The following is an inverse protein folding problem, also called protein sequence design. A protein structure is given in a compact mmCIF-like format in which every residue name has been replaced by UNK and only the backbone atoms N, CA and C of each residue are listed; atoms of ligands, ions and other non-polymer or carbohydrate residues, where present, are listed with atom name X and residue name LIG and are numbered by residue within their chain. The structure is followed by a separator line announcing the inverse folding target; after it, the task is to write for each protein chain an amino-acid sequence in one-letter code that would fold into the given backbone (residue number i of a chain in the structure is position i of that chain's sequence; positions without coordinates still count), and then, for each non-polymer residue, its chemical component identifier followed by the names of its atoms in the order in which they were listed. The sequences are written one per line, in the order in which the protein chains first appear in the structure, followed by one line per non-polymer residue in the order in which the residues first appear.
data_IF_040844030930
#
_entry.id   IF_040844030930
#
_cell.length_a   1.000
_cell.length_b   1.000
_cell.length_c   1.000
_cell.angle_alpha   90.00
_cell.angle_beta   90.00
_cell.angle_gamma   90.00
#
_symmetry.space_group_name_H-M   'P 1'
#
loop_
_entity.id
_entity.type
_entity.pdbx_description
1 polymer ?
#
# COMPACT_ATOMS: atom_id res chain seq x y z
N UNK A 1 -15.24 -3.46 1.87
CA UNK A 1 -14.42 -3.87 1.68
C UNK A 1 -13.52 -4.67 0.46
N UNK A 2 -14.49 -5.55 -0.25
CA UNK A 2 -14.15 -6.66 -1.51
C UNK A 2 -13.20 -6.01 -2.21
N UNK A 3 -13.66 -5.06 -2.63
CA UNK A 3 -12.58 -3.92 -3.81
C UNK A 3 -11.40 -3.65 -3.18
N UNK A 4 -11.30 -3.20 -2.10
CA UNK A 4 -9.98 -2.72 -1.67
C UNK A 4 -8.77 -3.64 -1.37
N UNK A 5 -9.39 -4.91 -0.93
CA UNK A 5 -8.21 -6.00 -0.75
C UNK A 5 -8.06 -6.24 -1.95
N UNK A 6 -8.60 -6.35 -3.25
CA UNK A 6 -8.42 -6.89 -4.34
C UNK A 6 -7.07 -5.76 -4.77
N UNK A 7 -7.28 -4.36 -5.10
CA UNK A 7 -6.02 -3.60 -5.16
C UNK A 7 -4.77 -3.86 -4.45
N UNK A 8 -4.65 -4.08 -3.41
CA UNK A 8 -3.71 -4.27 -2.40
C UNK A 8 -3.38 -5.96 -3.05
N UNK A 9 -4.38 -6.69 -3.18
CA UNK A 9 -3.70 -8.00 -3.59
C UNK A 9 -2.96 -8.31 -4.92
N UNK A 10 -3.63 -7.74 -5.72
CA UNK A 10 -3.16 -7.00 -7.18
C UNK A 10 -1.45 -6.57 -6.94
N UNK A 11 -1.73 -5.21 -6.17
CA UNK A 11 -0.14 -4.72 -6.05
C UNK A 11 1.01 -5.74 -5.22
N UNK A 12 0.59 -6.50 -4.53
CA UNK A 12 0.89 -7.87 -3.98
C UNK A 12 1.77 -8.62 -4.77
N UNK A 13 0.74 -9.26 -5.63
CA UNK A 13 1.20 -10.00 -7.14
C UNK A 13 2.02 -9.02 -7.83
N UNK A 14 1.56 -8.14 -8.13
CA UNK A 14 2.21 -7.18 -9.38
C UNK A 14 3.78 -6.88 -8.70
N UNK A 15 3.74 -6.61 -7.93
CA UNK A 15 5.33 -6.31 -6.98
C UNK A 15 6.19 -7.09 -6.77
N UNK A 16 5.91 -8.62 -6.17
CA UNK A 16 6.59 -9.41 -6.53
C UNK A 16 6.74 -10.03 -7.95
N UNK A 17 6.00 -10.73 -8.97
CA UNK A 17 5.99 -11.02 -9.94
C UNK A 17 6.95 -9.89 -10.41
N UNK A 18 6.91 -8.88 -11.21
CA UNK A 18 7.28 -7.71 -11.74
C UNK A 18 9.32 -7.75 -11.57
N UNK A 19 9.58 -7.59 -9.97
CA UNK A 19 10.53 -7.74 -9.41
C UNK A 19 11.51 -9.16 -9.65
N UNK A 20 10.66 -10.28 -9.82
CA UNK A 20 11.18 -11.70 -10.32
C UNK A 20 11.64 -11.48 -11.62
N UNK A 21 10.43 -11.27 -12.19
CA UNK A 21 10.55 -11.57 -14.11
C UNK A 21 11.35 -10.07 -13.70
N UNK A 22 11.61 -9.39 -13.63
CA UNK A 22 13.55 -8.51 -13.60
C UNK A 22 14.73 -8.86 -13.57
N UNK A 23 14.77 -10.34 -12.81
CA UNK A 23 15.73 -10.85 -12.48
C UNK A 23 16.40 -11.54 -14.20
N UNK A 24 15.09 -11.85 -14.51
CA UNK A 24 15.19 -13.07 -15.69
C UNK A 24 15.86 -12.00 -17.04
N UNK A 25 15.83 -10.61 -17.13
CA UNK A 25 16.19 -10.01 -18.29
C UNK A 25 17.52 -9.13 -17.65
N UNK A 26 18.57 -9.72 -16.65
CA UNK A 26 20.04 -9.41 -16.34
C UNK A 26 20.50 -10.28 -17.16
N UNK A 27 20.57 -9.76 -18.38
CA UNK A 27 21.59 -10.56 -19.85
C UNK A 27 21.55 -9.12 -21.17
N UNK A 28 22.55 -9.66 -21.45
CA UNK A 28 22.72 -8.35 -22.74
C UNK A 28 21.81 -8.54 -23.89
N UNK A 29 21.28 -9.92 -23.31
CA UNK A 29 19.76 -10.04 -24.62
C UNK A 29 18.77 -9.86 -24.46
N UNK A 30 17.91 -9.14 -25.29
CA UNK A 30 16.32 -9.02 -24.92
C UNK A 30 15.56 -10.59 -24.40
N UNK A 31 16.02 -11.61 -23.58
CA UNK A 31 15.89 -12.89 -23.96
C UNK A 31 16.09 -12.97 -22.50
N UNK A 32 14.40 -13.37 -22.07
CA UNK A 32 14.22 -14.26 -20.45
C UNK A 32 14.74 -14.97 -20.23
N UNK A 33 16.14 -15.32 -19.79
CA UNK A 33 16.82 -16.28 -19.03
C UNK A 33 16.18 -17.04 -17.81
N UNK A 34 15.07 -18.14 -17.96
CA UNK A 34 15.27 -18.80 -16.37
C UNK A 34 16.42 -19.39 -15.82
N UNK A 35 17.35 -19.90 -16.50
CA UNK A 35 18.82 -19.96 -15.58
C UNK A 35 19.38 -18.68 -14.90
N UNK A 36 19.51 -17.54 -15.48
CA UNK A 36 19.88 -16.37 -14.86
C UNK A 36 18.90 -15.86 -13.41
N UNK A 37 17.73 -16.35 -13.04
CA UNK A 37 16.82 -16.21 -12.29
C UNK A 37 16.82 -17.07 -11.45
N UNK A 38 16.76 -18.50 -11.14
CA UNK A 38 17.29 -19.76 -10.98
C UNK A 38 18.77 -19.42 -10.23
N UNK A 39 19.82 -18.92 -10.78
CA UNK A 39 20.96 -18.62 -10.13
C UNK A 39 21.24 -17.60 -9.26
N UNK A 40 20.83 -16.63 -9.47
CA UNK A 40 20.43 -15.26 -8.18
C UNK A 40 19.67 -15.59 -6.99
N UNK A 41 18.39 -16.47 -7.28
CA UNK A 41 17.62 -17.01 -6.39
C UNK A 41 18.57 -17.77 -5.29
N UNK A 42 19.05 -18.61 -5.84
CA UNK A 42 19.84 -19.88 -5.50
C UNK A 42 21.02 -19.37 -4.67
N UNK A 43 21.84 -18.19 -4.80
CA UNK A 43 23.07 -17.32 -4.52
C UNK A 43 24.20 -18.38 -4.99
N UNK A 44 24.23 -19.02 -6.04
CA UNK A 44 24.87 -20.32 -6.95
C UNK A 44 26.21 -19.21 -7.03
N UNK A 45 26.17 -18.03 -7.40
CA UNK A 45 27.85 -17.44 -7.41
C UNK A 45 27.94 -16.62 -7.05
N UNK A 46 27.87 -16.48 -5.06
CA UNK A 46 27.64 -15.87 -4.01
C UNK A 46 26.83 -14.45 -4.16
N UNK A 47 27.26 -13.66 -3.07
CA UNK A 47 26.59 -12.39 -3.20
C UNK A 47 27.85 -11.41 -3.28
N UNK A 48 27.30 -10.69 -4.29
CA UNK A 48 28.29 -9.46 -4.91
C UNK A 48 27.16 -8.31 -4.76
N UNK A 49 27.28 -6.98 -4.01
CA UNK A 49 26.66 -6.07 -4.37
C UNK A 49 26.92 -5.31 -5.07
N UNK A 50 27.48 -5.09 -6.26
CA UNK A 50 27.67 -4.22 -7.10
C UNK A 50 27.33 -5.01 -8.06
N UNK A 51 26.49 -6.21 -8.33
CA UNK A 51 26.37 -7.19 -9.33
C UNK A 51 24.96 -7.99 -9.47
N UNK A 52 24.83 -8.17 -8.09
CA UNK A 52 23.72 -8.94 -7.72
C UNK A 52 22.13 -8.13 -7.68
N UNK A 53 21.23 -8.77 -8.47
CA UNK A 53 20.44 -8.07 -8.41
C UNK A 53 19.09 -8.41 -7.12
N UNK A 54 19.06 -9.11 -6.13
CA UNK A 54 18.54 -9.98 -5.05
C UNK A 54 18.11 -8.80 -3.98
N UNK A 55 19.05 -7.88 -4.30
CA UNK A 55 18.30 -6.99 -2.99
C UNK A 55 16.86 -5.81 -3.70
N UNK A 56 16.66 -6.06 -4.39
CA UNK A 56 14.95 -5.54 -5.09
C UNK A 56 14.09 -6.47 -4.46
N UNK A 57 14.47 -7.93 -4.60
CA UNK A 57 13.93 -9.11 -4.09
C UNK A 57 13.43 -8.56 -2.80
N UNK A 58 14.92 -8.45 -2.19
CA UNK A 58 14.68 -8.03 -0.38
C UNK A 58 13.78 -7.19 -0.44
N UNK A 59 13.62 -5.85 -0.88
CA UNK A 59 12.87 -4.59 -0.85
C UNK A 59 11.52 -4.83 -1.20
N UNK A 60 11.13 -6.04 -1.76
CA UNK A 60 9.76 -6.63 -2.42
C UNK A 60 9.19 -7.18 -0.74
N UNK A 61 9.90 -8.29 -0.52
CA UNK A 61 9.78 -9.31 0.77
C UNK A 61 9.29 -8.32 1.56
N UNK A 62 10.44 -7.22 2.11
CA UNK A 62 9.74 -6.17 3.18
C UNK A 62 8.95 -5.83 2.86
N UNK A 63 8.08 -4.68 1.50
CA UNK A 63 6.92 -4.22 1.57
C UNK A 63 6.10 -4.83 2.08
N UNK A 64 6.13 -6.53 0.95
CA UNK A 64 4.86 -7.51 1.29
C UNK A 64 4.59 -7.50 3.11
N UNK A 65 5.96 -7.43 4.02
CA UNK A 65 6.40 -7.92 5.25
C UNK A 65 5.28 -6.94 5.96
N UNK A 66 5.40 -5.52 5.16
CA UNK A 66 4.77 -4.26 5.69
C UNK A 66 3.48 -4.11 5.25
N UNK A 67 3.04 -4.77 4.20
CA UNK A 67 1.31 -4.29 3.83
C UNK A 67 0.68 -5.54 4.49
N UNK A 68 1.25 -6.53 4.83
CA UNK A 68 0.77 -7.80 5.74
C UNK A 68 0.28 -7.17 6.90
N UNK A 69 1.14 -6.90 7.53
CA UNK A 69 1.00 -5.73 8.83
C UNK A 69 0.15 -4.91 9.09
N UNK A 70 -0.04 -4.11 7.78
CA UNK A 70 -1.13 -2.93 7.87
C UNK A 70 -2.52 -4.01 7.46
N UNK A 71 -2.90 -4.71 6.67
CA UNK A 71 -3.83 -5.61 6.82
C UNK A 71 -4.40 -6.13 7.89
N UNK A 72 -3.32 -6.70 8.55
CA UNK A 72 -3.63 -7.20 10.08
C UNK A 72 -3.85 -6.55 10.54
N UNK A 73 -3.52 -4.86 11.30
CA UNK A 73 -4.15 -4.18 11.45
C UNK A 73 -5.35 -3.57 11.58
N UNK A 74 -5.92 -3.07 10.55
CA UNK A 74 -7.09 -2.72 10.24
C UNK A 74 -8.10 -4.32 10.16
N UNK A 75 -7.98 -5.41 10.25
CA UNK A 75 -8.35 -6.37 10.49
C UNK A 75 -8.69 -6.72 12.02
N UNK A 76 -7.92 -6.40 12.69
CA UNK A 76 -8.35 -6.23 14.26
C UNK A 76 -8.58 -4.78 14.48
N UNK A 77 -9.52 -4.18 13.66
CA UNK A 77 -9.84 -2.64 14.48
C UNK A 77 -9.21 -1.79 15.19
N UNK A 78 -7.47 -1.90 15.35
CA UNK A 78 -6.58 -1.10 16.21
C UNK A 78 -6.48 0.46 15.04
N UNK A 79 -7.36 1.42 14.92
CA UNK A 79 -7.12 2.23 14.29
C UNK A 79 -6.33 2.77 15.05
N UNK A 80 -6.31 3.47 16.03
CA UNK A 80 -4.82 4.18 16.76
C UNK A 80 -3.45 4.02 16.57
N UNK A 81 -3.12 2.90 15.98
CA UNK A 81 -2.02 2.35 16.04
C UNK A 81 -1.63 2.39 15.05
N UNK A 82 -2.65 1.74 13.39
CA UNK A 82 -2.67 2.47 12.19
C UNK A 82 -1.87 3.53 11.94
N UNK A 83 -3.21 4.82 12.39
CA UNK A 83 -2.33 5.82 12.34
C UNK A 83 -0.94 6.65 13.01
N UNK A 84 -0.58 5.64 14.40
CA UNK A 84 0.94 5.81 14.68
C UNK A 84 1.75 5.26 13.88
N UNK A 85 1.60 4.01 13.02
CA UNK A 85 2.57 3.39 11.88
C UNK A 85 2.40 4.39 10.66
N UNK A 86 1.70 5.45 10.90
CA UNK A 86 1.97 6.35 9.25
C UNK A 86 3.24 6.70 9.28
N UNK A 87 3.57 7.43 10.11
CA UNK A 87 5.02 7.98 10.31
C UNK A 87 6.47 7.05 9.56
N UNK A 88 6.19 6.14 10.81
CA UNK A 88 7.28 5.02 10.52
C UNK A 88 7.49 4.14 8.36
N UNK A 89 5.99 4.00 8.49
CA UNK A 89 5.84 3.86 6.81
C UNK A 89 6.15 4.60 5.84
N UNK A 90 6.00 6.18 6.12
CA UNK A 90 6.10 6.72 4.96
C UNK A 90 7.94 6.77 4.71
N UNK A 91 8.82 6.87 6.59
CA UNK A 91 10.04 6.62 6.44
C UNK A 91 10.88 5.37 5.54
N UNK A 92 9.73 4.28 5.98
CA UNK A 92 10.23 3.03 4.84
C UNK A 92 10.38 2.99 3.75
N UNK A 93 9.24 3.52 3.00
CA UNK A 93 9.07 3.92 1.37
C UNK A 93 9.94 5.05 1.03
N UNK A 94 10.42 6.02 1.71
CA UNK A 94 11.44 6.87 1.50
C UNK A 94 13.11 5.92 1.53
N UNK A 95 13.03 5.10 2.77
CA UNK A 95 14.46 4.54 3.01
C UNK A 95 14.26 3.18 1.62
N UNK A 96 13.24 2.90 0.79
CA UNK A 96 13.11 2.08 0.00
C UNK A 96 13.33 2.60 -1.28
N UNK A 97 13.43 4.05 -1.55
CA UNK A 97 13.77 4.35 -2.54
C UNK A 97 15.20 5.53 -2.70
N UNK A 98 15.45 6.05 -1.86
CA UNK A 98 16.72 6.07 -1.28
C UNK A 98 17.68 5.11 -1.61
N UNK A 99 17.27 3.91 -1.02
CA UNK A 99 18.64 2.59 -1.52
C UNK A 99 18.15 2.02 -2.73
N UNK A 100 17.00 2.13 -3.38
CA UNK A 100 17.00 2.13 -4.78
C UNK A 100 18.04 2.89 -5.81
N UNK A 101 17.66 3.81 -5.38
CA UNK A 101 19.52 4.81 -5.71
C UNK A 101 20.30 4.73 -5.67
N UNK A 102 20.83 4.48 -4.61
CA UNK A 102 22.10 4.22 -3.89
C UNK A 102 23.00 3.15 -5.05
N UNK A 103 21.52 1.68 -5.10
CA UNK A 103 21.74 0.53 -5.55
C UNK A 103 22.04 1.11 -7.31
N UNK A 104 21.50 2.08 -7.57
CA UNK A 104 21.95 2.33 -9.34
C UNK A 104 23.19 2.91 -8.85
N UNK A 105 23.72 3.81 -8.03
CA UNK A 105 25.16 4.28 -8.24
C UNK A 105 26.12 3.23 -8.34
N UNK A 106 25.83 1.88 -7.58
CA UNK A 106 26.51 0.95 -6.97
C UNK A 106 26.79 -0.06 -8.24
N UNK A 107 25.72 -0.41 -9.04
CA UNK A 107 24.99 -1.05 -10.95
C UNK A 107 26.47 0.21 -11.52
N UNK A 108 26.44 1.58 -11.49
CA UNK A 108 27.34 2.30 -12.25
C UNK A 108 28.62 2.14 -12.19
N UNK A 109 29.22 1.75 -11.12
CA UNK A 109 30.94 1.35 -11.01
C UNK A 109 30.71 0.00 -11.97
N UNK A 110 30.15 -0.81 -12.47
CA UNK A 110 30.14 -1.95 -13.34
C UNK A 110 29.39 -1.39 -14.74
N UNK A 111 30.04 -0.95 -15.93
CA UNK A 111 29.49 -0.45 -17.05
C UNK A 111 28.78 -1.61 -17.95
N UNK A 112 28.79 -2.64 -17.42
CA UNK A 112 28.38 -4.09 -17.95
C UNK A 112 26.65 -4.08 -17.75
N UNK A 113 26.56 -3.57 -15.97
CA UNK A 113 25.79 -3.88 -15.51
C UNK A 113 24.01 -2.86 -15.75
N UNK A 114 24.87 -1.34 -16.37
CA UNK A 114 24.51 -0.01 -17.15
C UNK A 114 23.80 -0.31 -18.33
N UNK A 115 24.40 -1.72 -18.89
CA UNK A 115 23.65 -2.05 -20.61
C UNK A 115 22.31 -2.74 -20.73
N UNK A 116 22.20 -3.50 -19.51
CA UNK A 116 21.00 -4.98 -18.86
C UNK A 116 19.81 -4.35 -18.86
N UNK A 117 18.78 -4.36 -19.98
CA UNK A 117 17.79 -4.04 -19.82
C UNK A 117 16.80 -4.67 -18.31
N UNK A 118 16.94 -5.64 -17.68
CA UNK A 118 16.56 -5.95 -16.49
C UNK A 118 17.09 -5.25 -15.47
N UNK A 119 18.27 -4.29 -15.40
CA UNK A 119 18.70 -3.47 -14.44
C UNK A 119 17.83 -2.25 -14.38
N UNK A 120 17.38 -1.33 -15.84
CA UNK A 120 16.81 -0.11 -15.82
C UNK A 120 15.08 -0.86 -15.64
N UNK A 121 14.62 -1.56 -15.78
CA UNK A 121 13.33 -2.06 -15.45
C UNK A 121 13.30 -2.37 -13.44
N UNK A 122 14.05 -2.80 -13.01
CA UNK A 122 14.07 -3.48 -11.53
C UNK A 122 14.19 -1.68 -11.09
N UNK A 123 14.84 -0.90 -11.28
CA UNK A 123 15.15 0.32 -10.92
C UNK A 123 13.85 1.01 -10.90
N UNK A 124 12.93 1.48 -11.82
CA UNK A 124 11.78 2.22 -12.51
C UNK A 124 10.38 1.42 -11.58
N UNK A 125 10.71 -0.24 -11.63
CA UNK A 125 9.62 -0.63 -10.76
C UNK A 125 9.04 -0.61 -9.47
N UNK A 126 10.73 -1.08 -9.17
CA UNK A 126 11.09 -0.38 -7.73
C UNK A 126 10.75 1.01 -6.71
N UNK A 127 11.33 1.90 -7.71
CA UNK A 127 10.77 3.49 -7.27
C UNK A 127 9.09 3.09 -7.44
N UNK A 128 8.46 2.94 -8.63
CA UNK A 128 6.84 2.93 -8.68
C UNK A 128 6.29 2.39 -7.70
N UNK A 129 7.09 0.88 -7.24
CA UNK A 129 6.47 0.24 -6.28
C UNK A 129 6.27 1.08 -5.31
N UNK A 130 7.69 1.57 -4.67
CA UNK A 130 7.74 2.25 -3.19
C UNK A 130 6.86 3.58 -3.18
N UNK A 131 6.04 4.60 -4.47
CA UNK A 131 5.38 5.61 -4.35
C UNK A 131 4.38 5.07 -4.45
N UNK A 132 3.67 3.35 -5.26
CA UNK A 132 2.05 3.10 -5.09
C UNK A 132 1.89 2.73 -3.75
N UNK A 133 3.14 2.04 -3.08
CA UNK A 133 2.97 1.54 -1.10
C UNK A 133 2.49 2.92 -0.50
N UNK A 134 3.01 4.04 -0.57
CA UNK A 134 3.15 5.30 0.13
C UNK A 134 1.49 5.31 0.03
N UNK A 135 1.07 5.71 -1.16
CA UNK A 135 -0.43 6.09 -2.14
C UNK A 135 -1.51 4.71 -1.31
N UNK A 136 -1.20 3.95 -1.45
CA UNK A 136 -2.16 2.64 -1.11
C UNK A 136 -2.28 3.19 0.77
N UNK A 137 -1.26 3.15 1.41
CA UNK A 137 -1.47 3.10 2.84
C UNK A 137 -2.01 4.71 3.02
N UNK A 138 -1.59 5.65 2.44
CA UNK A 138 -2.52 7.36 2.50
C UNK A 138 -3.97 6.59 2.30
N UNK A 139 -4.84 6.21 1.12
CA UNK A 139 -5.90 5.69 0.97
C UNK A 139 -6.49 4.88 2.04
N UNK A 140 -5.65 4.31 2.48
CA UNK A 140 -5.89 3.24 3.73
C UNK A 140 -6.38 3.94 4.90
N UNK A 141 -5.50 4.82 5.19
CA UNK A 141 -5.82 5.89 6.38
C UNK A 141 -7.60 6.77 6.17
N UNK A 142 -7.48 7.07 4.87
CA UNK A 142 -8.05 8.51 5.11
C UNK A 142 -9.35 7.47 4.57
N UNK A 143 -9.38 6.43 4.20
CA UNK A 143 -10.62 5.41 3.85
C UNK A 143 -11.25 5.30 5.19
N UNK A 144 -10.85 5.00 6.68
CA UNK A 144 -11.07 5.37 7.68
C UNK A 144 -11.71 6.19 8.10
N UNK A 145 -11.36 7.66 7.91
CA UNK A 145 -11.49 8.42 8.41
C UNK A 145 -12.96 9.24 7.81
N UNK A 146 -13.65 8.56 6.99
CA UNK A 146 -14.59 8.11 6.52
C UNK A 146 -15.74 7.90 7.04
N UNK A 147 -15.43 7.02 7.84
CA UNK A 147 -16.44 6.45 9.13
C UNK A 147 -17.24 7.40 10.17
N UNK A 148 -16.36 8.85 9.83
CA UNK A 148 -16.75 9.47 11.05
C UNK A 148 -17.59 10.63 10.69
N UNK A 149 -17.74 10.66 8.86
CA UNK A 149 -18.79 11.10 8.40
C UNK A 149 -20.16 10.17 8.94
N UNK A 150 -20.06 9.12 8.48
CA UNK A 150 -21.22 8.21 8.96
C UNK A 150 -21.80 8.50 10.55
N UNK A 151 -21.00 8.54 11.35
CA UNK A 151 -21.28 8.32 12.73
C UNK A 151 -21.56 10.50 12.51
N UNK A 152 -21.42 11.03 12.10
CA UNK A 152 -22.31 12.47 12.36
C UNK A 152 -23.30 12.47 11.98
N UNK A 153 -23.44 11.77 10.23
CA UNK A 153 -24.63 11.92 9.74
C UNK A 153 -25.81 11.03 10.24
N UNK A 154 -25.45 9.67 11.25
CA UNK A 154 -26.41 9.09 12.47
C UNK A 154 -26.95 10.03 13.11
N UNK A 155 -25.46 10.33 14.26
CA UNK A 155 -26.29 11.78 15.22
C UNK A 155 -26.76 12.80 14.64
N UNK A 156 -26.91 13.58 13.35
CA UNK A 156 -27.77 14.43 12.81
C UNK A 156 -29.13 13.62 12.75
N UNK A 157 -29.00 12.59 11.54
CA UNK A 157 -30.62 11.90 11.37
C UNK A 157 -31.35 11.71 12.55
N UNK A 158 -30.65 10.70 13.83
CA UNK A 158 -30.92 11.00 15.34
C UNK A 158 -31.62 12.05 15.82
N UNK A 159 -31.21 12.77 15.77
CA UNK A 159 -31.58 14.52 16.69
C UNK A 159 -32.32 14.76 15.64
N UNK A 160 -32.68 14.97 14.03
CA UNK A 160 -33.53 14.96 13.19
C UNK A 160 -35.25 14.47 13.26
N UNK A 161 -34.75 13.25 13.48
CA UNK A 161 -35.85 12.15 14.37
C UNK A 161 -36.78 12.45 15.60
N UNK A 162 -35.53 12.14 16.54
CA UNK A 162 -36.40 12.74 17.76
C UNK A 162 -36.58 14.13 18.02
N UNK A 163 -36.83 15.22 17.07
CA UNK A 163 -37.35 16.73 17.18
C UNK A 163 -38.48 16.27 16.04
N UNK A 164 -38.57 15.86 15.40
CA UNK A 164 -39.52 15.32 14.82
C UNK A 164 -41.04 14.94 15.50
N UNK A 165 -40.69 13.69 16.55
CA UNK A 165 -41.44 12.97 17.18
C UNK A 165 -41.79 13.94 18.43
N UNK A 166 -41.16 14.91 19.37
CA UNK A 166 -41.53 16.19 19.76
C UNK A 166 -42.56 16.96 19.36
N UNK A 167 -42.44 17.55 17.44
CA UNK A 167 -43.46 17.84 17.42
C UNK A 167 -44.92 17.91 17.04
N UNK A 168 -44.68 15.82 17.06
CA UNK A 168 -45.72 15.67 16.43
C UNK A 168 -47.06 15.50 17.82
N UNK A 169 -46.18 15.76 18.95
CA UNK A 169 -46.73 15.65 20.25
C UNK A 169 -47.60 16.97 21.15
N UNK A 170 -46.65 18.29 20.51
CA UNK A 170 -46.78 18.88 20.69
C UNK A 170 -48.24 19.61 19.75
N UNK A 171 -48.29 19.12 18.72
CA UNK A 171 -49.81 19.67 17.95
C UNK A 171 -50.54 18.58 18.56
N UNK A 172 -50.52 18.03 18.28
CA UNK A 172 -51.52 16.83 18.88
C UNK A 172 -52.04 17.54 20.41
N UNK A 173 -51.64 17.90 21.32
CA UNK A 173 -51.41 18.37 22.70
C UNK A 173 -52.59 20.06 22.28
N UNK A 174 -51.86 20.82 21.46
CA UNK A 174 -52.78 22.07 21.13
C UNK A 174 -54.13 21.59 20.50
N UNK A 175 -54.61 20.63 19.55
CA UNK A 175 -55.26 20.40 19.17
C UNK A 175 -56.46 19.72 20.06
N UNK A 176 -56.09 18.92 21.29
CA UNK A 176 -56.75 18.51 22.10
C UNK A 176 -57.19 19.39 22.89
N UNK A 177 -56.40 20.66 23.29
CA UNK A 177 -57.08 21.67 24.40
C UNK A 177 -57.94 22.50 23.41
N UNK A 178 -58.18 22.74 22.25
CA UNK A 178 -58.74 23.51 20.94
C UNK A 178 -60.32 23.13 21.11
N UNK A 179 -60.53 21.63 20.88
CA UNK A 179 -61.81 20.92 20.87
C UNK A 179 -62.70 20.82 22.59
N UNK A 180 -61.78 21.32 23.13
CA UNK A 180 -62.71 21.32 24.62
C UNK A 180 -63.48 22.59 25.32
N UNK A 181 -63.38 24.09 25.43
CA UNK A 181 -64.41 24.67 25.30
C UNK A 181 -65.44 24.76 24.32
#
# INVERSE_FOLDING_TARGET
MKRRSLLVALFVVGDVACSLLSMGFYSDSWKFDFNLLFKYLMFIDGYNYFTNPMDFVFLSILRLVFLVTAMSLITFHQDPKAKAMFMPMIGFATFCYSYTLVKMLAFSEDTRMMQYPGTWFSVAWSMTAALLFSLIWYFIITAHDFDYQRLVSERISAITTATRDTSDVEETSERATRDGE
#
